data_IF_210899706077
#
_entry.id   IF_210899706077
#
_cell.length_a   1.000
_cell.length_b   1.000
_cell.length_c   1.000
_cell.angle_alpha   90.00
_cell.angle_beta   90.00
_cell.angle_gamma   90.00
#
_symmetry.space_group_name_H-M   'P 1'
#
loop_
_entity.id
_entity.type
_entity.pdbx_description
1 polymer ?
#
# COMPACT_ATOMS: atom_id res chain seq x y z
N UNK A 1 -43.46 45.60 16.28
CA UNK A 1 -42.09 45.55 16.17
C UNK A 1 -41.90 44.44 15.34
N UNK A 2 -41.90 44.31 14.19
CA UNK A 2 -40.79 43.18 13.40
C UNK A 2 -39.67 42.79 13.96
N UNK A 3 -38.97 42.29 14.46
CA UNK A 3 -37.46 41.91 14.55
C UNK A 3 -37.23 41.69 12.95
N UNK A 4 -36.11 42.41 12.96
CA UNK A 4 -35.17 42.34 11.70
C UNK A 4 -34.82 40.49 11.74
N UNK A 5 -35.01 39.74 10.28
CA UNK A 5 -34.35 38.56 10.60
C UNK A 5 -33.13 38.76 9.90
N UNK A 6 -31.89 37.91 10.84
CA UNK A 6 -30.69 38.30 11.00
C UNK A 6 -30.55 37.43 9.18
N UNK A 7 -29.68 38.12 8.48
CA UNK A 7 -28.84 37.79 7.17
C UNK A 7 -27.94 36.16 7.54
N UNK A 8 -28.92 34.94 7.15
CA UNK A 8 -28.88 33.87 7.66
C UNK A 8 -27.08 33.75 7.32
N UNK A 9 -26.78 34.37 6.04
CA UNK A 9 -25.74 34.32 5.15
C UNK A 9 -24.07 34.88 6.10
N UNK A 10 -24.25 35.96 7.10
CA UNK A 10 -23.38 36.37 7.69
C UNK A 10 -22.62 36.10 8.98
N UNK A 11 -21.55 35.83 8.85
CA UNK A 11 -20.77 35.37 10.17
C UNK A 11 -19.34 36.42 10.05
N UNK A 12 -18.93 36.87 11.12
CA UNK A 12 -17.68 37.58 11.83
C UNK A 12 -16.40 36.56 11.53
N UNK A 13 -15.17 36.71 11.23
CA UNK A 13 -14.47 36.14 11.28
C UNK A 13 -13.45 36.57 12.58
N UNK A 14 -13.12 36.45 13.43
CA UNK A 14 -12.22 36.87 14.49
C UNK A 14 -10.05 36.50 14.38
N UNK A 15 -9.65 37.42 14.19
CA UNK A 15 -8.19 36.88 13.67
C UNK A 15 -7.18 37.18 15.54
N UNK A 16 -6.75 36.79 15.49
CA UNK A 16 -5.63 36.67 17.02
C UNK A 16 -4.59 37.45 16.55
N UNK A 17 -4.30 38.66 17.12
CA UNK A 17 -3.39 39.47 16.03
C UNK A 17 -1.72 38.85 16.84
N UNK A 18 -1.31 37.79 18.15
CA UNK A 18 -0.03 37.55 18.57
C UNK A 18 -0.33 36.17 17.76
N UNK A 19 -1.00 35.70 17.04
CA UNK A 19 -0.89 34.10 16.39
C UNK A 19 -0.52 34.18 14.88
N UNK A 20 1.09 33.99 14.81
CA UNK A 20 1.49 33.45 13.30
C UNK A 20 0.97 33.37 12.39
N UNK A 21 0.25 31.90 12.41
CA UNK A 21 -1.02 31.42 11.54
C UNK A 21 -2.16 32.47 11.35
N UNK A 22 -2.46 33.20 11.84
CA UNK A 22 -3.58 34.15 11.29
C UNK A 22 -3.26 35.41 11.10
N UNK A 23 -1.97 35.84 11.58
CA UNK A 23 -1.19 37.09 10.64
C UNK A 23 -0.95 36.59 9.29
N UNK A 24 -0.25 35.42 8.97
CA UNK A 24 -0.41 35.21 7.48
C UNK A 24 -1.03 34.67 6.80
N UNK A 25 -2.77 34.42 7.23
CA UNK A 25 -4.09 34.28 6.73
C UNK A 25 -4.28 35.78 6.61
N UNK A 26 -4.17 36.70 7.21
CA UNK A 26 -4.86 38.24 7.04
C UNK A 26 -4.00 38.54 6.11
N UNK A 27 -2.83 38.42 6.12
CA UNK A 27 -2.01 39.08 5.01
C UNK A 27 -2.27 38.63 3.68
N UNK A 28 -2.91 37.17 3.48
CA UNK A 28 -3.09 36.38 2.44
C UNK A 28 -4.32 37.21 2.01
N UNK A 29 -5.58 37.11 2.70
CA UNK A 29 -6.71 37.32 2.60
C UNK A 29 -6.87 39.18 2.04
N UNK A 30 -6.12 39.95 2.68
CA UNK A 30 -6.29 41.49 2.07
C UNK A 30 -5.40 41.49 0.73
N UNK A 31 -4.52 40.76 0.45
CA UNK A 31 -4.44 40.65 -1.21
C UNK A 31 -4.82 40.31 -2.30
N UNK A 32 -6.14 39.21 -1.56
CA UNK A 32 -7.08 38.28 -2.75
C UNK A 32 -8.01 39.76 -2.86
N UNK A 33 -8.68 39.70 -3.88
CA UNK A 33 -9.51 40.89 -4.52
C UNK A 33 -11.05 40.20 -4.04
N UNK A 34 -11.50 38.63 -4.13
CA UNK A 34 -12.36 37.63 -4.05
C UNK A 34 -12.05 36.89 -3.11
N UNK A 35 -11.94 37.34 -1.73
CA UNK A 35 -11.64 36.83 -0.30
C UNK A 35 -12.89 36.11 -0.10
N UNK A 36 -14.17 35.72 -0.42
CA UNK A 36 -15.10 34.82 -0.31
C UNK A 36 -14.81 33.69 -1.07
N UNK A 37 -14.80 34.04 -2.05
CA UNK A 37 -14.51 32.51 -2.92
C UNK A 37 -13.39 31.69 -2.50
N UNK A 38 -12.17 32.59 -2.47
CA UNK A 38 -11.05 31.50 -1.54
C UNK A 38 -11.50 31.22 0.12
N UNK A 39 -11.96 31.61 0.52
CA UNK A 39 -12.55 31.33 1.46
C UNK A 39 -13.39 29.91 1.41
N UNK A 40 -14.30 29.81 0.78
CA UNK A 40 -14.95 28.89 -0.03
C UNK A 40 -14.84 28.02 -0.68
N UNK A 41 -13.59 27.74 -1.53
CA UNK A 41 -12.83 27.18 -2.09
C UNK A 41 -11.98 26.45 -1.19
N UNK A 42 -10.65 27.02 -0.51
CA UNK A 42 -10.73 26.42 0.57
C UNK A 42 -11.05 25.49 1.53
N UNK A 43 -12.19 25.58 2.04
CA UNK A 43 -13.46 24.86 2.95
C UNK A 43 -13.98 23.40 2.06
N UNK A 44 -13.85 23.82 1.09
CA UNK A 44 -14.92 22.52 0.06
C UNK A 44 -13.62 21.93 -0.34
N UNK A 45 -12.31 22.31 -0.52
CA UNK A 45 -11.29 21.46 -0.73
C UNK A 45 -10.98 20.45 0.60
N UNK A 46 -10.58 21.65 1.49
CA UNK A 46 -10.47 20.77 2.52
C UNK A 46 -11.16 19.67 3.35
N UNK A 47 -12.55 19.75 3.41
CA UNK A 47 -13.53 18.94 3.37
C UNK A 47 -13.69 17.97 2.64
N UNK A 48 -13.17 18.05 1.18
CA UNK A 48 -13.30 16.55 0.05
C UNK A 48 -14.15 17.13 -0.29
N UNK A 49 -15.03 18.05 -0.57
CA UNK A 49 -16.51 18.38 -1.39
C UNK A 49 -16.28 19.26 -2.37
N UNK A 50 -14.89 19.85 -2.70
CA UNK A 50 -14.71 20.23 -4.12
C UNK A 50 -14.00 18.99 -5.14
N UNK A 51 -14.68 18.26 -5.92
CA UNK A 51 -14.37 17.64 -6.48
C UNK A 51 -12.77 18.02 -7.88
N UNK A 52 -12.64 19.48 -7.60
CA UNK A 52 -12.08 20.10 -8.44
C UNK A 52 -10.38 20.05 -8.15
N UNK A 53 -10.51 20.13 -6.92
CA UNK A 53 -9.26 20.25 -5.84
C UNK A 53 -8.52 18.96 -5.00
N UNK A 54 -9.71 17.87 -4.94
CA UNK A 54 -8.91 16.30 -5.53
C UNK A 54 -8.21 15.84 -6.49
N UNK A 55 -7.58 17.44 -7.61
CA UNK A 55 -6.64 16.72 -8.57
C UNK A 55 -5.67 17.35 -8.21
N UNK A 56 -5.39 18.14 -6.80
CA UNK A 56 -3.98 17.94 -5.48
C UNK A 56 -3.90 16.80 -5.16
N UNK A 57 -4.10 16.01 -5.20
CA UNK A 57 -3.92 14.23 -4.64
C UNK A 57 -2.83 14.07 -5.90
N UNK A 58 -1.74 14.17 -5.86
CA UNK A 58 -0.76 13.10 -6.96
C UNK A 58 -0.95 12.58 -8.07
N UNK A 59 -1.72 13.04 -8.99
CA UNK A 59 -2.23 12.40 -10.27
C UNK A 59 -1.90 11.34 -10.91
N UNK A 60 -2.54 10.28 -10.15
CA UNK A 60 -2.08 8.90 -10.18
C UNK A 60 -1.67 8.52 -11.35
N UNK A 61 -2.09 9.14 -12.53
CA UNK A 61 -1.79 9.42 -14.03
C UNK A 61 -0.58 9.64 -13.90
N UNK A 62 0.36 10.30 -13.41
CA UNK A 62 0.92 11.50 -13.61
C UNK A 62 2.57 10.15 -13.01
N UNK A 63 1.99 9.31 -11.92
CA UNK A 63 2.75 8.71 -11.44
C UNK A 63 2.96 7.03 -11.88
N UNK A 64 1.92 6.68 -13.05
CA UNK A 64 1.91 5.47 -13.90
C UNK A 64 3.01 5.26 -14.32
N UNK A 65 3.67 6.26 -14.78
CA UNK A 65 5.28 5.54 -15.59
C UNK A 65 6.15 5.12 -14.82
N UNK A 66 6.34 5.79 -13.64
CA UNK A 66 7.06 5.39 -12.02
C UNK A 66 6.51 4.16 -11.86
N UNK A 67 5.12 3.95 -11.41
CA UNK A 67 4.93 2.31 -10.85
C UNK A 67 4.69 1.33 -12.05
N UNK A 68 4.78 1.58 -12.87
CA UNK A 68 5.25 0.50 -14.08
C UNK A 68 6.79 0.31 -14.47
N UNK A 69 7.08 0.97 -14.09
CA UNK A 69 8.78 1.02 -14.03
C UNK A 69 9.30 0.06 -13.01
N UNK A 70 8.71 0.23 -11.88
CA UNK A 70 8.78 -0.51 -10.57
C UNK A 70 8.19 -1.78 -10.54
N UNK A 71 6.94 -2.45 -11.13
CA UNK A 71 6.29 -3.47 -11.68
C UNK A 71 7.53 -4.24 -12.30
N UNK A 72 7.57 -3.37 -13.20
CA UNK A 72 8.68 -4.54 -14.53
C UNK A 72 10.07 -4.64 -13.27
N UNK A 73 10.63 -3.80 -12.72
CA UNK A 73 11.84 -3.89 -12.05
C UNK A 73 11.54 -5.28 -10.99
N UNK A 74 10.45 -5.14 -10.08
CA UNK A 74 10.19 -6.31 -9.35
C UNK A 74 9.88 -7.78 -9.77
N UNK A 75 9.04 -7.78 -11.05
CA UNK A 75 8.78 -9.26 -11.82
C UNK A 75 10.32 -9.68 -12.72
N UNK A 76 11.62 -8.81 -12.99
CA UNK A 76 12.41 -9.17 -13.57
C UNK A 76 13.21 -9.91 -12.40
N UNK A 77 13.19 -9.09 -11.22
CA UNK A 77 14.12 -9.21 -10.12
C UNK A 77 13.35 -10.75 -9.35
N UNK A 78 11.89 -11.08 -9.75
CA UNK A 78 11.74 -12.47 -9.03
C UNK A 78 11.76 -13.28 -10.31
N UNK A 79 12.10 -13.27 -11.39
CA UNK A 79 12.14 -14.13 -12.44
C UNK A 79 14.10 -14.43 -12.11
N UNK A 80 14.89 -13.43 -12.19
CA UNK A 80 16.42 -14.08 -12.04
C UNK A 80 16.68 -14.51 -10.78
N UNK A 81 16.14 -14.60 -9.30
CA UNK A 81 16.14 -15.23 -8.79
C UNK A 81 15.66 -16.68 -9.09
N UNK A 82 14.98 -17.36 -10.00
CA UNK A 82 13.97 -18.81 -10.64
C UNK A 82 15.08 -19.05 -11.54
N UNK A 83 15.91 -18.06 -11.78
CA UNK A 83 17.08 -18.39 -13.31
C UNK A 83 18.63 -18.54 -12.26
N UNK A 84 19.04 -17.77 -11.59
CA UNK A 84 20.08 -18.42 -10.42
C UNK A 84 19.40 -19.13 -9.52
N UNK A 85 18.30 -20.00 -9.01
CA UNK A 85 18.29 -21.06 -8.71
C UNK A 85 18.46 -22.37 -9.97
N UNK A 86 18.24 -22.31 -10.73
CA UNK A 86 18.11 -23.26 -11.88
C UNK A 86 20.12 -23.25 -12.23
N UNK A 87 20.80 -22.11 -12.65
CA UNK A 87 22.42 -22.34 -13.27
C UNK A 87 23.36 -22.74 -12.03
N UNK A 88 22.93 -22.78 -10.52
CA UNK A 88 24.11 -22.87 -9.94
C UNK A 88 24.31 -24.95 -9.48
N UNK A 89 25.13 -25.23 -10.68
CA UNK A 89 25.76 -26.20 -10.20
C UNK A 89 26.72 -26.17 -9.44
N UNK A 90 26.82 -26.73 -7.98
CA UNK A 90 27.35 -27.32 -7.13
C UNK A 90 28.63 -27.56 -6.63
N UNK A 91 29.52 -27.19 -5.59
CA UNK A 91 30.15 -28.06 -5.01
C UNK A 91 29.70 -29.02 -4.32
N UNK A 92 29.92 -30.52 -4.34
CA UNK A 92 29.96 -31.65 -3.53
C UNK A 92 29.68 -31.52 -2.42
N UNK A 93 28.08 -32.20 -1.85
CA UNK A 93 27.73 -32.93 -1.21
C UNK A 93 26.88 -34.31 -1.56
N UNK A 94 27.50 -35.70 -1.11
CA UNK A 94 27.35 -36.72 -1.27
C UNK A 94 26.05 -37.73 -1.55
N UNK A 95 26.29 -38.00 -2.44
CA UNK A 95 25.20 -39.10 -2.90
C UNK A 95 24.00 -39.72 -2.27
N UNK A 96 22.85 -39.37 -2.68
CA UNK A 96 21.58 -39.99 -1.95
C UNK A 96 20.60 -40.03 -3.71
N UNK A 97 20.33 -40.68 -4.57
CA UNK A 97 18.99 -40.41 -5.62
C UNK A 97 17.82 -40.07 -5.04
N UNK A 98 17.48 -39.34 -5.10
CA UNK A 98 15.91 -39.50 -4.78
C UNK A 98 15.28 -38.93 -6.48
N UNK A 99 14.75 -40.07 -6.95
CA UNK A 99 13.86 -39.56 -8.23
C UNK A 99 12.83 -39.18 -7.65
N UNK A 100 12.08 -37.95 -7.99
CA UNK A 100 10.68 -37.43 -7.47
C UNK A 100 9.70 -38.92 -8.44
N UNK A 101 8.91 -39.65 -7.69
CA UNK A 101 7.91 -40.70 -8.56
C UNK A 101 7.06 -40.19 -9.33
N UNK A 102 6.84 -40.26 -10.57
CA UNK A 102 5.30 -40.10 -11.11
C UNK A 102 4.54 -41.20 -10.91
N UNK A 103 3.26 -40.24 -10.24
CA UNK A 103 2.36 -40.65 -9.47
C UNK A 103 1.50 -41.12 -10.84
N UNK A 104 1.65 -40.96 -11.94
CA UNK A 104 1.05 -41.72 -13.45
C UNK A 104 1.01 -43.17 -13.30
N UNK A 105 1.21 -44.02 -12.52
CA UNK A 105 1.35 -45.39 -12.98
C UNK A 105 1.13 -46.26 -11.42
N UNK A 106 -0.43 -47.51 -12.01
CA UNK A 106 -0.85 -48.45 -11.20
C UNK A 106 0.54 -49.32 -10.90
N UNK A 107 1.27 -49.76 -9.83
CA UNK A 107 1.87 -50.48 -9.73
C UNK A 107 2.93 -50.27 -8.33
N UNK A 108 2.35 -50.86 -7.54
CA UNK A 108 3.59 -51.40 -6.10
C UNK A 108 3.80 -49.90 -5.15
N UNK A 109 2.87 -49.57 -3.85
CA UNK A 109 3.19 -48.69 -3.38
C UNK A 109 4.86 -48.73 -3.15
N UNK A 110 5.20 -47.39 -2.81
CA UNK A 110 6.18 -47.00 -2.59
C UNK A 110 6.97 -47.43 -1.29
N UNK A 111 7.84 -48.05 -1.43
CA UNK A 111 8.44 -48.70 0.06
C UNK A 111 9.38 -47.46 0.80
N UNK A 112 8.11 -46.81 1.75
CA UNK A 112 8.30 -45.69 2.67
C UNK A 112 9.82 -45.93 3.46
N UNK A 113 10.21 -45.10 3.37
CA UNK A 113 11.83 -45.39 4.35
C UNK A 113 11.48 -45.37 5.35
N UNK A 114 12.36 -46.13 6.48
CA UNK A 114 11.80 -46.19 7.78
C UNK A 114 12.40 -44.60 8.55
N UNK A 115 13.19 -43.80 8.06
CA UNK A 115 13.78 -42.88 8.42
C UNK A 115 12.29 -42.00 8.45
N UNK A 116 11.33 -42.40 7.03
CA UNK A 116 10.62 -40.87 6.52
C UNK A 116 9.51 -41.68 8.09
N UNK A 117 9.11 -42.77 8.14
CA UNK A 117 8.15 -42.97 8.87
C UNK A 117 8.67 -42.41 10.27
N UNK A 118 9.95 -42.58 11.08
CA UNK A 118 10.65 -41.99 12.10
C UNK A 118 10.19 -40.51 12.43
N UNK A 119 10.24 -39.41 11.07
CA UNK A 119 10.15 -37.98 11.03
C UNK A 119 8.63 -37.92 11.58
N UNK A 120 8.24 -38.50 10.11
CA UNK A 120 6.54 -38.58 9.85
C UNK A 120 6.03 -38.54 11.96
N UNK A 121 6.28 -40.06 12.34
CA UNK A 121 5.86 -40.30 13.84
C UNK A 121 6.44 -39.41 14.61
N UNK A 122 7.48 -38.62 14.74
CA UNK A 122 7.46 -37.58 15.65
C UNK A 122 7.39 -36.34 15.82
N UNK A 123 7.24 -35.74 14.00
CA UNK A 123 6.14 -34.63 13.84
C UNK A 123 4.57 -34.77 14.53
N UNK A 124 3.88 -35.65 14.22
CA UNK A 124 2.65 -35.98 14.82
C UNK A 124 2.84 -36.31 16.37
N UNK A 125 3.88 -36.72 17.17
CA UNK A 125 3.76 -36.88 18.35
C UNK A 125 4.15 -35.30 18.80
N UNK A 126 4.48 -34.40 18.29
CA UNK A 126 4.72 -33.27 18.85
C UNK A 126 3.28 -32.32 18.61
N UNK A 127 2.51 -32.57 18.08
CA UNK A 127 1.33 -32.19 18.01
C UNK A 127 0.28 -32.34 19.13
N UNK A 128 0.54 -33.74 19.42
CA UNK A 128 -0.68 -34.81 20.33
C UNK A 128 0.31 -33.87 21.88
N UNK A 129 1.42 -33.41 22.07
CA UNK A 129 1.82 -33.28 23.75
C UNK A 129 1.61 -31.19 23.45
N UNK A 130 0.73 -30.29 23.05
CA UNK A 130 -0.19 -29.29 23.12
C UNK A 130 -1.48 -29.23 23.45
#
# INVERSE_FOLDING_TARGET
>A
MRMAKKNPNIFTIGFKKRNPNHQRVVEILNHTDEKAELIVTAILCYMGEDDKVAAGGADIENFLPMIENLIQTEVQKALQKYDDSANSTVPEREASGESVPDISGEGTPPSINENIMKNITSAMNAFRRT
#
